data_IF_590952761927
#
_entry.id   IF_590952761927
#
_cell.length_a   1.000
_cell.length_b   1.000
_cell.length_c   1.000
_cell.angle_alpha   90.00
_cell.angle_beta   90.00
_cell.angle_gamma   90.00
#
_symmetry.space_group_name_H-M   'P 1'
#
loop_
_entity.id
_entity.type
_entity.pdbx_description
1 polymer ?
#
# COMPACT_ATOMS: atom_id res chain seq x y z
N UNK A 1 -21.97 16.88 -19.61
CA UNK A 1 -21.92 15.79 -20.64
C UNK A 1 -22.90 14.91 -19.86
N UNK A 2 -23.88 14.32 -20.72
CA UNK A 2 -24.98 13.33 -20.00
C UNK A 2 -23.68 12.04 -20.34
N UNK A 3 -23.54 10.95 -18.83
CA UNK A 3 -23.08 9.70 -19.23
C UNK A 3 -23.15 9.31 -19.92
N UNK A 4 -23.43 8.74 -21.35
CA UNK A 4 -24.42 7.47 -22.06
C UNK A 4 -24.27 6.44 -21.96
N UNK A 5 -23.20 5.79 -21.06
CA UNK A 5 -22.90 4.13 -20.44
C UNK A 5 -23.58 4.36 -19.34
N UNK A 6 -23.85 5.44 -18.71
CA UNK A 6 -24.37 5.28 -17.14
C UNK A 6 -26.03 5.41 -17.53
N UNK A 7 -25.84 5.98 -18.44
CA UNK A 7 -27.64 6.23 -19.47
C UNK A 7 -28.24 4.39 -19.48
N UNK A 8 -27.35 3.87 -20.11
CA UNK A 8 -27.34 2.72 -20.63
C UNK A 8 -27.10 1.67 -19.25
N UNK A 9 -26.51 1.48 -18.46
CA UNK A 9 -26.42 0.77 -17.29
C UNK A 9 -27.63 0.80 -16.51
N UNK A 10 -28.29 1.55 -16.25
CA UNK A 10 -29.63 2.20 -15.82
C UNK A 10 -30.63 1.77 -16.54
N UNK A 11 -30.74 1.77 -17.55
CA UNK A 11 -32.12 0.69 -18.48
C UNK A 11 -32.17 -0.30 -17.99
N UNK A 12 -30.89 -1.11 -18.17
CA UNK A 12 -30.39 -2.39 -18.25
C UNK A 12 -30.77 -2.84 -16.56
N UNK A 13 -30.18 -2.55 -15.89
CA UNK A 13 -30.64 -2.30 -14.42
C UNK A 13 -31.82 -2.76 -13.95
N UNK A 14 -32.82 -2.09 -14.69
CA UNK A 14 -34.00 -1.86 -14.19
C UNK A 14 -34.75 -2.96 -15.14
N UNK A 15 -34.29 -3.26 -16.58
CA UNK A 15 -34.86 -4.28 -16.76
C UNK A 15 -34.23 -5.66 -16.31
N UNK A 16 -33.03 -6.16 -16.22
CA UNK A 16 -32.79 -7.06 -15.26
C UNK A 16 -33.96 -7.42 -13.76
N UNK A 17 -33.47 -5.96 -12.95
CA UNK A 17 -34.80 -6.29 -12.18
C UNK A 17 -36.31 -6.40 -11.88
N UNK A 18 -36.68 -5.73 -12.78
CA UNK A 18 -37.89 -5.53 -12.82
C UNK A 18 -38.68 -7.30 -13.88
N UNK A 19 -37.89 -7.76 -14.90
CA UNK A 19 -37.83 -8.70 -15.32
C UNK A 19 -37.39 -10.34 -14.63
N UNK A 20 -36.46 -9.92 -13.66
CA UNK A 20 -35.75 -10.80 -13.07
C UNK A 20 -37.23 -11.26 -11.73
N UNK A 21 -37.64 -9.83 -11.48
CA UNK A 21 -38.50 -10.09 -10.11
C UNK A 21 -39.86 -10.79 -10.73
N UNK A 22 -40.41 -10.38 -12.33
CA UNK A 22 -41.68 -10.67 -12.49
C UNK A 22 -41.49 -11.79 -12.70
N UNK A 23 -40.66 -12.75 -13.42
CA UNK A 23 -40.63 -13.87 -13.67
C UNK A 23 -40.59 -14.94 -12.41
N UNK A 24 -39.77 -14.51 -11.13
CA UNK A 24 -40.48 -15.27 -10.24
C UNK A 24 -41.37 -15.07 -9.14
N UNK A 25 -41.74 -13.71 -9.56
CA UNK A 25 -43.20 -14.10 -9.58
C UNK A 25 -44.59 -14.85 -9.50
N UNK A 26 -44.45 -14.82 -11.68
CA UNK A 26 -44.75 -15.72 -12.35
C UNK A 26 -44.62 -17.12 -12.00
N UNK A 27 -43.49 -17.37 -11.22
CA UNK A 27 -43.41 -18.80 -10.63
C UNK A 27 -43.66 -18.82 -9.65
N UNK A 28 -44.95 -18.23 -8.92
CA UNK A 28 -45.42 -18.22 -7.39
C UNK A 28 -44.52 -17.92 -6.55
N UNK A 29 -43.04 -17.60 -6.58
CA UNK A 29 -42.29 -18.06 -5.76
C UNK A 29 -41.79 -16.56 -5.00
N UNK A 30 -42.70 -16.19 -4.53
CA UNK A 30 -42.98 -14.02 -4.02
C UNK A 30 -41.88 -13.83 -2.97
N UNK A 31 -41.54 -14.83 -2.18
CA UNK A 31 -40.54 -14.48 -1.64
C UNK A 31 -39.24 -14.45 -2.29
N UNK A 32 -38.93 -15.42 -2.97
CA UNK A 32 -37.60 -15.23 -3.77
C UNK A 32 -37.86 -13.80 -4.82
N UNK A 33 -38.85 -13.56 -5.55
CA UNK A 33 -38.83 -12.38 -5.79
C UNK A 33 -38.66 -11.04 -5.09
N UNK A 34 -39.23 -11.11 -3.97
CA UNK A 34 -38.45 -10.32 -3.24
C UNK A 34 -37.29 -10.11 -2.30
N UNK A 35 -36.61 -10.77 -2.38
CA UNK A 35 -35.04 -11.15 -1.73
C UNK A 35 -34.46 -10.47 -3.39
N UNK A 36 -34.60 -11.55 -4.39
CA UNK A 36 -34.30 -11.01 -5.71
C UNK A 36 -34.15 -9.50 -6.25
N UNK A 37 -35.32 -8.86 -5.64
CA UNK A 37 -35.27 -6.96 -5.76
C UNK A 37 -34.28 -6.56 -5.24
N UNK A 38 -34.47 -6.87 -3.74
CA UNK A 38 -33.67 -6.32 -3.15
C UNK A 38 -32.12 -6.31 -3.08
N UNK A 39 -31.81 -7.67 -3.54
CA UNK A 39 -29.98 -8.14 -3.72
C UNK A 39 -29.65 -7.38 -4.94
N UNK A 40 -30.38 -7.31 -5.80
CA UNK A 40 -30.40 -6.95 -7.31
C UNK A 40 -30.08 -5.76 -7.49
N UNK A 41 -31.25 -4.72 -6.58
CA UNK A 41 -31.13 -3.48 -6.19
C UNK A 41 -29.60 -2.94 -5.60
N UNK A 42 -29.41 -3.43 -4.27
CA UNK A 42 -27.94 -3.29 -3.55
C UNK A 42 -26.93 -3.86 -4.74
N UNK A 43 -27.08 -4.76 -5.26
CA UNK A 43 -25.77 -5.11 -6.28
C UNK A 43 -25.70 -3.76 -7.30
N UNK A 44 -26.49 -3.62 -7.95
CA UNK A 44 -26.37 -2.72 -9.27
C UNK A 44 -26.12 -1.29 -8.76
N UNK A 45 -26.36 -0.61 -7.24
CA UNK A 45 -26.15 0.73 -7.19
C UNK A 45 -24.70 0.25 -6.06
N UNK A 46 -24.10 -0.34 -6.09
CA UNK A 46 -22.91 -0.29 -5.74
C UNK A 46 -21.62 -0.68 -6.78
N UNK A 47 -22.24 -1.18 -7.70
CA UNK A 47 -21.49 -1.45 -8.54
C UNK A 47 -21.28 -0.02 -9.54
N UNK A 48 -22.96 0.29 -9.92
CA UNK A 48 -23.01 1.65 -10.51
C UNK A 48 -22.00 2.83 -9.70
N UNK A 49 -21.98 3.08 -8.66
CA UNK A 49 -20.80 4.14 -7.74
C UNK A 49 -19.68 3.52 -8.39
N UNK A 50 -19.59 2.11 -8.10
CA UNK A 50 -17.56 1.68 -8.01
C UNK A 50 -17.44 2.36 -9.49
N UNK A 51 -18.18 2.43 -10.55
CA UNK A 51 -17.93 2.29 -12.35
C UNK A 51 -18.33 3.88 -12.48
N UNK A 52 -19.38 4.26 -12.13
CA UNK A 52 -19.63 5.93 -12.27
C UNK A 52 -19.66 6.89 -11.62
N UNK A 53 -19.37 6.23 -10.32
CA UNK A 53 -19.16 8.10 -9.43
C UNK A 53 -18.18 9.29 -9.85
N UNK A 54 -18.34 10.19 -9.15
CA UNK A 54 -17.90 10.92 -9.55
C UNK A 54 -16.49 11.19 -8.89
N UNK A 55 -15.40 11.93 -9.68
CA UNK A 55 -14.04 12.31 -8.65
C UNK A 55 -14.46 12.81 -7.10
N UNK A 56 -13.74 11.80 -5.96
CA UNK A 56 -14.00 12.08 -4.74
C UNK A 56 -15.07 11.37 -4.04
N UNK A 57 -16.00 10.56 -4.38
CA UNK A 57 -16.93 9.43 -3.63
C UNK A 57 -16.31 8.66 -2.71
N UNK A 58 -16.83 8.34 -2.09
CA UNK A 58 -16.85 7.20 -0.89
C UNK A 58 -15.72 6.10 -1.23
N UNK A 59 -15.96 5.79 -2.60
CA UNK A 59 -15.33 4.50 -3.48
C UNK A 59 -14.17 5.15 -3.97
N UNK A 60 -14.18 6.08 -4.76
CA UNK A 60 -13.31 6.98 -5.75
C UNK A 60 -11.75 7.16 -5.25
N UNK A 61 -11.30 6.70 -4.35
CA UNK A 61 -9.89 6.41 -3.71
C UNK A 61 -9.65 5.02 -4.06
N UNK A 62 -9.50 5.23 -5.62
CA UNK A 62 -8.97 4.03 -6.27
C UNK A 62 -7.40 4.21 -5.38
N UNK A 63 -7.07 3.01 -5.02
CA UNK A 63 -5.43 2.52 -5.05
C UNK A 63 -5.19 2.61 -6.06
N UNK A 64 -3.72 3.34 -6.51
CA UNK A 64 -3.35 3.67 -7.64
C UNK A 64 -3.38 2.59 -8.73
N UNK A 65 -2.58 2.36 -9.82
CA UNK A 65 -2.63 1.59 -10.91
C UNK A 65 -2.41 0.62 -10.94
N UNK A 66 -2.93 -0.83 -10.87
CA UNK A 66 -2.68 -2.00 -10.18
C UNK A 66 -1.63 -2.62 -11.62
N UNK A 67 -0.01 -2.87 -11.20
CA UNK A 67 0.23 -3.30 -10.06
C UNK A 67 -0.02 -2.76 -8.63
N UNK A 68 -0.19 -2.86 -7.80
CA UNK A 68 0.02 -1.82 -6.87
C UNK A 68 1.56 -1.55 -6.65
N UNK A 69 2.21 -0.50 -6.17
CA UNK A 69 3.35 -0.64 -5.89
C UNK A 69 3.66 -0.83 -4.40
N UNK A 70 3.01 -2.49 -4.34
CA UNK A 70 4.26 -3.39 -3.53
C UNK A 70 5.34 -3.24 -3.02
N UNK A 71 6.25 -3.15 -3.43
CA UNK A 71 7.44 -2.97 -3.42
C UNK A 71 8.11 -1.81 -3.03
N UNK A 72 7.26 -0.75 -3.06
CA UNK A 72 8.02 1.28 -3.16
C UNK A 72 8.34 0.84 -1.10
N UNK A 73 7.59 0.44 -0.54
CA UNK A 73 7.68 0.48 0.75
C UNK A 73 8.37 -0.71 1.42
N UNK A 74 9.07 -0.83 3.00
CA UNK A 74 9.48 -1.90 3.61
C UNK A 74 7.66 -2.73 3.95
N UNK A 75 7.52 -4.04 4.40
CA UNK A 75 6.68 -4.78 4.54
C UNK A 75 6.06 -3.82 5.61
N UNK A 76 4.31 -3.84 5.59
CA UNK A 76 3.38 -3.26 6.36
C UNK A 76 3.64 -1.76 6.25
N UNK A 77 4.59 -0.77 6.24
CA UNK A 77 4.79 0.40 5.71
C UNK A 77 3.53 0.88 4.84
N UNK A 78 3.49 2.49 4.94
CA UNK A 78 2.73 2.75 3.60
C UNK A 78 3.23 4.14 3.48
N UNK A 79 3.02 4.30 1.66
CA UNK A 79 3.72 4.95 1.50
C UNK A 79 2.81 6.76 1.40
N UNK A 80 4.09 7.42 1.48
CA UNK A 80 3.60 9.17 1.94
C UNK A 80 4.42 10.06 1.58
N UNK A 81 3.60 11.11 1.45
CA UNK A 81 4.22 12.49 0.58
C UNK A 81 4.64 13.22 1.37
N UNK A 82 6.13 13.21 1.98
CA UNK A 82 6.30 14.66 3.01
C UNK A 82 6.14 15.48 1.89
N UNK A 83 5.90 17.13 2.72
CA UNK A 83 5.96 18.13 2.37
C UNK A 83 7.55 18.56 3.55
N UNK A 84 8.58 18.69 2.79
CA UNK A 84 9.40 19.14 3.36
C UNK A 84 9.45 21.11 3.71
N UNK A 85 10.26 21.57 4.61
CA UNK A 85 10.60 22.76 4.90
C UNK A 85 10.45 23.89 3.56
N UNK A 86 11.52 23.16 2.66
CA UNK A 86 11.82 24.03 1.21
C UNK A 86 10.47 24.04 0.08
N UNK A 87 9.26 23.36 0.78
CA UNK A 87 7.65 23.60 -0.26
C UNK A 87 8.09 22.16 -1.54
N UNK A 88 9.18 21.06 -1.22
CA UNK A 88 9.32 20.61 -2.28
C UNK A 88 8.89 19.05 -1.43
N UNK A 89 8.02 18.34 -1.89
CA UNK A 89 7.50 16.48 -2.05
C UNK A 89 8.18 15.79 -1.80
N UNK A 90 8.92 15.00 -0.66
CA UNK A 90 9.63 13.57 -0.87
C UNK A 90 8.22 13.03 -0.77
N UNK A 91 9.19 11.57 -0.87
CA UNK A 91 8.60 10.44 -1.29
C UNK A 91 8.91 9.40 -0.36
N UNK A 92 8.41 9.14 1.09
CA UNK A 92 8.90 8.35 2.41
C UNK A 92 7.92 7.27 2.20
N UNK A 93 8.18 6.12 3.44
CA UNK A 93 7.38 5.27 3.69
C UNK A 93 7.16 5.81 5.33
N UNK A 94 5.45 5.31 6.32
CA UNK A 94 5.77 5.68 7.29
C UNK A 94 5.09 4.21 8.15
N UNK A 95 5.27 4.47 9.37
CA UNK A 95 4.69 2.76 10.22
C UNK A 95 3.54 3.21 10.89
N UNK A 96 2.04 3.07 10.23
CA UNK A 96 0.86 3.01 10.85
C UNK A 96 0.70 2.08 12.13
N UNK A 97 1.57 0.96 12.61
CA UNK A 97 1.26 -0.15 12.77
C UNK A 97 2.82 -0.13 14.21
N UNK A 98 3.58 0.16 14.05
CA UNK A 98 4.49 0.20 15.42
C UNK A 98 5.51 -1.09 14.69
N UNK A 99 5.63 -1.32 13.57
CA UNK A 99 6.59 -3.32 12.59
C UNK A 99 8.01 -3.08 13.08
N UNK A 100 8.67 -1.43 13.36
CA UNK A 100 9.76 -1.45 13.47
C UNK A 100 10.39 -1.92 14.94
N UNK A 101 11.70 -3.34 14.72
CA UNK A 101 11.73 -4.32 15.72
C UNK A 101 12.99 -2.82 16.04
N UNK A 102 13.40 -1.93 15.59
CA UNK A 102 14.67 -1.53 16.41
C UNK A 102 14.36 -0.40 17.34
N UNK A 103 13.45 0.42 17.13
CA UNK A 103 12.70 1.64 17.33
C UNK A 103 13.43 2.95 17.01
N UNK A 104 14.48 2.69 15.55
CA UNK A 104 14.91 2.95 14.60
C UNK A 104 13.55 4.30 14.07
N UNK A 105 12.63 3.63 13.68
CA UNK A 105 11.21 4.35 13.26
C UNK A 105 10.15 4.25 14.09
N UNK A 106 9.88 5.01 14.23
CA UNK A 106 8.63 5.53 15.30
C UNK A 106 7.52 5.35 14.69
N UNK A 107 6.25 4.65 15.55
CA UNK A 107 4.73 4.86 14.50
C UNK A 107 4.58 6.35 14.74
N UNK A 108 4.09 6.21 13.69
CA UNK A 108 3.46 7.54 13.13
C UNK A 108 1.88 7.89 13.29
N UNK A 109 1.91 9.19 14.16
CA UNK A 109 0.56 9.04 14.59
C UNK A 109 -0.22 9.66 14.47
N UNK A 110 -1.29 8.80 14.79
CA UNK A 110 -2.86 9.01 14.19
C UNK A 110 -3.55 10.34 14.40
N UNK A 111 -3.24 11.23 15.39
CA UNK A 111 -3.93 12.52 15.88
C UNK A 111 -4.47 13.63 14.41
N UNK A 112 -5.57 14.38 14.61
CA UNK A 112 -5.76 15.12 13.84
C UNK A 112 -5.27 16.28 13.56
N UNK A 113 -3.62 15.99 14.16
CA UNK A 113 -2.66 17.39 14.10
C UNK A 113 -1.89 17.32 12.34
N UNK A 114 -1.18 18.42 12.34
CA UNK A 114 -0.14 18.41 11.52
C UNK A 114 0.50 17.15 11.40
N UNK A 115 1.32 16.81 10.16
CA UNK A 115 2.45 15.41 10.34
C UNK A 115 3.63 15.74 11.07
N UNK A 116 3.68 15.08 12.14
CA UNK A 116 5.61 15.08 12.40
C UNK A 116 6.02 15.62 11.34
N UNK A 117 7.10 16.41 12.04
CA UNK A 117 8.37 17.11 11.25
C UNK A 117 9.97 16.46 11.71
N UNK A 118 9.27 15.60 12.61
CA UNK A 118 10.74 14.58 12.77
C UNK A 118 11.18 13.30 12.18
N UNK A 119 12.50 12.75 11.42
CA UNK A 119 12.87 12.04 10.75
C UNK A 119 12.36 10.96 11.35
N UNK A 120 12.09 10.47 12.74
CA UNK A 120 12.42 9.26 13.05
C UNK A 120 11.31 8.98 12.54
N UNK A 121 10.32 9.63 11.84
CA UNK A 121 8.38 9.09 11.83
C UNK A 121 8.55 8.52 10.21
N UNK A 122 9.50 9.03 9.38
CA UNK A 122 9.22 8.26 8.05
C UNK A 122 10.79 7.88 7.65
N UNK A 123 10.75 6.79 7.29
CA UNK A 123 11.61 5.71 6.19
C UNK A 123 11.99 6.24 4.99
N UNK A 124 13.08 6.97 4.57
CA UNK A 124 13.26 7.18 3.55
C UNK A 124 14.02 6.45 2.33
N UNK A 125 13.40 6.79 1.42
CA UNK A 125 13.31 6.05 -0.44
C UNK A 125 14.33 6.71 -1.04
N UNK A 126 14.96 7.97 -0.44
CA UNK A 126 16.34 8.11 -1.38
C UNK A 126 17.52 7.37 -1.46
N UNK A 127 18.18 7.03 -2.55
CA UNK A 127 19.05 6.56 -2.63
C UNK A 127 20.07 7.47 -3.60
N UNK A 128 21.30 7.28 -3.71
CA UNK A 128 22.58 8.03 -3.77
C UNK A 128 22.67 6.94 -5.21
N UNK A 129 22.53 6.36 -5.50
CA UNK A 129 22.60 5.30 -6.45
C UNK A 129 21.71 4.89 -7.27
N UNK A 130 22.60 5.58 -8.53
CA UNK A 130 21.63 5.01 -10.13
C UNK A 130 21.49 3.56 -10.48
N UNK A 131 22.46 2.91 -9.96
CA UNK A 131 22.57 1.25 -9.81
C UNK A 131 21.14 0.93 -9.29
N UNK A 132 20.49 -0.08 -9.82
CA UNK A 132 19.54 -0.77 -9.57
C UNK A 132 20.28 -1.74 -7.54
N UNK A 133 21.32 -2.78 -8.21
CA UNK A 133 22.09 -3.13 -7.29
C UNK A 133 22.08 -2.37 -6.21
N UNK A 134 22.83 -1.58 -6.32
CA UNK A 134 23.54 -0.17 -5.64
C UNK A 134 22.32 0.16 -4.60
N UNK A 135 21.13 0.29 -5.40
CA UNK A 135 19.94 1.16 -4.64
C UNK A 135 19.87 0.07 -3.80
N UNK A 136 19.21 -0.87 -4.05
CA UNK A 136 18.77 -2.37 -3.09
C UNK A 136 19.66 -2.61 -1.92
N UNK A 137 20.80 -2.54 -2.22
CA UNK A 137 22.09 -2.40 -1.05
C UNK A 137 21.68 -1.48 0.20
N UNK A 138 21.55 0.07 -0.16
CA UNK A 138 21.74 1.05 0.14
C UNK A 138 19.83 0.95 0.78
N UNK A 139 18.91 0.61 0.29
CA UNK A 139 17.57 0.56 1.19
C UNK A 139 18.25 -0.32 1.98
N UNK A 140 18.41 -1.87 1.95
CA UNK A 140 18.23 -3.42 2.48
C UNK A 140 19.22 -2.74 3.67
N UNK A 141 20.19 -2.13 3.73
CA UNK A 141 21.39 -1.86 4.74
C UNK A 141 20.00 -0.52 5.86
N UNK A 142 19.64 -0.12 4.98
CA UNK A 142 18.88 1.00 5.59
C UNK A 142 17.27 0.49 6.56
N UNK A 143 16.76 -0.55 6.26
CA UNK A 143 15.52 -1.40 5.68
C UNK A 143 16.39 -2.19 7.38
N UNK A 144 17.22 -3.01 7.81
CA UNK A 144 17.99 -3.76 8.62
C UNK A 144 18.01 -2.93 9.71
N UNK A 145 18.85 -2.17 9.61
CA UNK A 145 18.90 -0.78 10.64
C UNK A 145 17.71 -0.28 11.14
N UNK A 146 16.34 -0.24 10.96
CA UNK A 146 15.33 0.28 11.11
C UNK A 146 14.10 -1.15 11.39
N UNK A 147 15.09 -2.50 12.03
CA UNK A 147 14.22 -3.76 12.28
C UNK A 147 13.35 -4.14 11.00
N UNK A 148 13.13 -3.75 9.97
CA UNK A 148 12.33 -3.89 9.04
C UNK A 148 12.19 -5.04 8.30
N UNK A 149 11.40 -5.66 7.63
CA UNK A 149 11.47 -6.79 6.40
C UNK A 149 10.86 -5.82 4.85
N UNK A 150 11.39 -6.67 4.03
CA UNK A 150 10.99 -5.64 2.66
C UNK A 150 11.33 -7.22 1.76
N UNK A 151 9.84 -7.41 1.07
CA UNK A 151 10.01 -8.46 -0.22
C UNK A 151 10.45 -8.02 -0.90
N UNK A 152 11.52 -9.12 -1.81
CA UNK A 152 12.42 -8.53 -2.77
C UNK A 152 13.81 -7.63 -2.44
N UNK A 153 14.23 -7.33 -1.28
CA UNK A 153 14.88 -5.94 -0.88
C UNK A 153 16.02 -6.79 0.46
N UNK A 154 14.91 -7.36 1.73
CA UNK A 154 15.79 -8.10 2.75
C UNK A 154 14.14 -8.44 3.46
N UNK A 155 15.14 -9.92 4.01
CA UNK A 155 14.12 -10.49 5.02
C UNK A 155 14.39 -10.31 6.60
N UNK A 156 14.96 -8.90 6.79
CA UNK A 156 14.64 -8.45 8.23
C UNK A 156 16.30 -8.81 8.55
N UNK A 157 17.36 -9.99 7.98
CA UNK A 157 18.46 -10.71 8.78
C UNK A 157 19.79 -10.49 7.43
N UNK A 158 19.05 -10.68 5.94
CA UNK A 158 19.83 -10.18 5.43
C UNK A 158 19.81 -9.94 3.71
N UNK A 159 20.44 -9.50 3.11
CA UNK A 159 19.63 -8.74 1.71
C UNK A 159 19.59 -9.51 0.81
N UNK A 160 18.40 -9.40 -0.06
CA UNK A 160 17.94 -10.52 -1.22
C UNK A 160 18.91 -10.16 -2.70
N UNK A 161 19.34 -10.34 -3.17
CA UNK A 161 20.06 -10.49 -4.32
C UNK A 161 18.84 -10.81 -6.04
N UNK A 162 19.16 -9.84 -6.52
CA UNK A 162 18.61 -10.23 -8.04
C UNK A 162 17.63 -10.92 -8.57
N UNK A 163 18.87 -12.56 -8.15
CA UNK A 163 17.86 -13.59 -8.35
C UNK A 163 17.09 -14.26 -7.49
N UNK A 164 16.28 -13.55 -6.70
CA UNK A 164 15.90 -14.05 -5.20
C UNK A 164 16.63 -14.88 -4.48
N UNK A 165 18.53 -15.28 -4.47
CA UNK A 165 18.68 -15.61 -3.19
C UNK A 165 18.97 -14.76 -1.95
N UNK A 166 19.22 -15.08 -1.24
CA UNK A 166 19.88 -14.78 0.09
C UNK A 166 21.84 -14.03 0.24
N UNK A 167 21.78 -13.13 0.40
CA UNK A 167 23.15 -12.77 0.67
C UNK A 167 23.62 -13.14 1.77
N UNK A 168 23.73 -14.51 2.05
CA UNK A 168 24.46 -15.04 3.39
C UNK A 168 25.87 -14.32 3.76
N UNK A 169 25.68 -13.72 4.94
CA UNK A 169 27.03 -12.93 5.04
C UNK A 169 27.98 -14.19 6.04
N UNK A 170 28.17 -15.15 5.47
CA UNK A 170 29.38 -16.37 6.28
C UNK A 170 30.25 -15.24 6.03
N UNK A 171 30.66 -14.64 7.21
CA UNK A 171 32.57 -14.24 7.03
C UNK A 171 33.46 -15.30 6.70
N UNK A 172 33.94 -14.53 5.48
CA UNK A 172 34.92 -15.29 4.82
C UNK A 172 35.40 -14.54 3.50
N UNK A 173 36.09 -13.35 3.34
CA UNK A 173 36.73 -13.07 2.53
C UNK A 173 36.86 -12.65 1.08
N UNK A 174 36.32 -11.32 0.79
CA UNK A 174 36.75 -11.17 -0.61
C UNK A 174 36.20 -10.88 -1.77
N UNK A 175 34.79 -9.75 -1.69
CA UNK A 175 34.49 -8.93 -2.46
C UNK A 175 33.20 -8.18 -1.70
N UNK A 176 33.60 -6.76 -1.44
CA UNK A 176 32.26 -5.85 -0.99
C UNK A 176 31.14 -6.64 0.55
N UNK A 177 31.89 -7.26 1.44
CA UNK A 177 31.27 -7.37 2.91
C UNK A 177 30.31 -6.07 3.36
N UNK A 178 28.93 -6.12 3.33
CA UNK A 178 28.55 -5.51 3.98
C UNK A 178 28.66 -5.60 5.39
N UNK A 179 29.18 -4.95 6.22
CA UNK A 179 29.81 -4.47 7.41
C UNK A 179 28.51 -4.06 7.94
N UNK A 180 27.61 -4.37 9.03
CA UNK A 180 27.15 -3.45 9.38
C UNK A 180 27.85 -2.71 11.07
N UNK A 181 27.86 -1.66 10.99
CA UNK A 181 28.49 -1.09 11.72
C UNK A 181 27.36 -0.48 12.79
N UNK A 182 27.61 -1.50 13.73
CA UNK A 182 27.23 -1.79 15.11
C UNK A 182 27.57 -0.70 15.89
N UNK A 183 26.66 0.45 16.25
CA UNK A 183 27.49 1.82 17.10
C UNK A 183 27.35 1.11 18.85
N UNK A 184 28.67 0.85 19.35
CA UNK A 184 29.32 0.62 20.45
C UNK A 184 28.69 1.93 21.61
N UNK A 185 27.83 1.77 22.40
CA UNK A 185 27.78 3.05 23.56
C UNK A 185 29.09 3.25 24.18
N UNK A 186 29.53 4.75 24.59
CA UNK A 186 29.93 5.46 24.73
C UNK A 186 30.35 4.99 26.42
N UNK A 187 31.64 4.41 26.63
CA UNK A 187 31.82 3.88 28.11
C UNK A 187 32.08 5.01 28.99
N UNK A 188 31.23 5.42 29.87
CA UNK A 188 31.51 5.96 31.25
C UNK A 188 32.36 5.19 32.08
N UNK A 189 33.85 5.96 32.07
CA UNK A 189 33.99 5.56 33.53
C UNK A 189 35.85 6.28 33.33
#
# INVERSE_FOLDING_TARGET
MFNIYLGIYIIAAIGIIAGGSYKLYDMNNHYGAFIFFAGSLTAFIIYGLRWFAAANALFDQTPGPWPPTINTCPDYLTAYKRKMTDGTTQDVCIDLLGVSKNGALKMFPKSKGDAPNGDEYYFSLASKSTDPAGRNAELCQRAMTSGLTWEGITNGESCMLPDGSTNTNTSGGGAAACTPTVATPPSTH
#
